data_IF_349080788498
#
_entry.id   IF_349080788498
#
_cell.length_a   1.000
_cell.length_b   1.000
_cell.length_c   1.000
_cell.angle_alpha   90.00
_cell.angle_beta   90.00
_cell.angle_gamma   90.00
#
_symmetry.space_group_name_H-M   'P 1'
#
loop_
_entity.id
_entity.type
_entity.pdbx_description
1 polymer ?
#
# COMPACT_ATOMS: atom_id res chain seq x y z
N UNK A 1 7.39 -15.60 -14.58
CA UNK A 1 7.52 -14.40 -13.69
C UNK A 1 7.62 -12.78 -14.11
N UNK A 2 6.77 -11.89 -14.17
CA UNK A 2 6.40 -10.63 -14.95
C UNK A 2 7.27 -9.68 -13.94
N UNK A 3 7.51 -8.61 -14.55
CA UNK A 3 8.35 -7.75 -14.29
C UNK A 3 8.02 -6.98 -12.66
N UNK A 4 6.74 -7.17 -12.64
CA UNK A 4 6.37 -6.52 -10.97
C UNK A 4 6.60 -7.47 -10.11
N UNK A 5 6.45 -8.75 -10.60
CA UNK A 5 6.93 -9.48 -9.34
C UNK A 5 8.28 -10.28 -8.97
N UNK A 6 8.94 -9.43 -10.37
CA UNK A 6 10.98 -9.40 -9.51
C UNK A 6 11.03 -8.60 -9.13
N UNK A 7 10.29 -7.17 -9.32
CA UNK A 7 10.79 -5.54 -8.92
C UNK A 7 10.50 -6.10 -6.88
N UNK A 8 9.18 -6.16 -7.16
CA UNK A 8 8.89 -6.55 -5.20
C UNK A 8 9.73 -7.49 -4.72
N UNK A 9 9.69 -8.88 -5.36
CA UNK A 9 10.57 -9.54 -5.04
C UNK A 9 12.09 -8.97 -4.30
N UNK A 10 12.78 -8.25 -5.37
CA UNK A 10 14.06 -7.32 -5.12
C UNK A 10 13.92 -6.66 -4.14
N UNK A 11 12.85 -5.99 -3.89
CA UNK A 11 12.23 -4.67 -2.76
C UNK A 11 11.96 -5.07 -1.28
N UNK A 12 11.36 -6.47 -1.36
CA UNK A 12 10.56 -6.67 -0.44
C UNK A 12 11.60 -7.30 0.77
N UNK A 13 12.69 -7.80 0.74
CA UNK A 13 13.39 -7.77 1.62
C UNK A 13 14.02 -6.70 2.59
N UNK A 14 14.56 -5.94 1.86
CA UNK A 14 14.97 -4.62 2.11
C UNK A 14 13.86 -3.35 2.99
N UNK A 15 12.50 -3.60 2.58
CA UNK A 15 11.45 -2.99 2.99
C UNK A 15 11.20 -3.71 4.40
N UNK A 16 11.03 -5.07 4.52
CA UNK A 16 10.84 -6.23 5.48
C UNK A 16 11.60 -5.62 6.64
N UNK A 17 13.06 -5.64 6.26
CA UNK A 17 13.76 -5.35 7.35
C UNK A 17 13.96 -4.29 7.98
N UNK A 18 13.58 -2.96 7.13
CA UNK A 18 13.43 -1.64 7.60
C UNK A 18 12.26 -1.24 8.14
N UNK A 19 11.47 -2.23 8.12
CA UNK A 19 10.18 -1.63 8.47
C UNK A 19 9.07 -2.62 9.79
N UNK A 20 9.05 -2.23 10.89
CA UNK A 20 8.16 -3.18 11.66
C UNK A 20 9.02 -4.14 12.80
N UNK A 21 8.28 -4.52 13.70
CA UNK A 21 8.92 -5.16 14.86
C UNK A 21 8.92 -7.17 14.21
N UNK A 22 9.14 -7.60 14.55
CA UNK A 22 9.50 -8.70 14.57
C UNK A 22 8.23 -9.98 14.36
N UNK A 23 7.55 -9.76 15.00
CA UNK A 23 6.18 -10.19 14.31
C UNK A 23 5.55 -9.91 13.28
N UNK A 24 5.51 -8.77 12.72
CA UNK A 24 4.52 -8.00 11.53
C UNK A 24 6.33 -8.71 10.48
N UNK A 25 7.48 -8.87 10.53
CA UNK A 25 8.37 -9.29 9.30
C UNK A 25 8.32 -10.73 9.19
N UNK A 26 7.77 -11.28 10.44
CA UNK A 26 7.70 -12.63 10.57
C UNK A 26 6.32 -13.16 9.34
N UNK A 27 5.12 -12.09 9.98
CA UNK A 27 4.18 -12.49 8.72
C UNK A 27 3.90 -11.61 7.76
N UNK A 28 4.90 -10.97 7.44
CA UNK A 28 4.89 -10.46 6.18
C UNK A 28 5.60 -11.50 5.03
N UNK A 29 6.93 -12.10 5.50
CA UNK A 29 7.47 -12.84 5.04
C UNK A 29 6.91 -14.22 4.74
N UNK A 30 6.29 -14.86 5.59
CA UNK A 30 5.09 -15.65 5.32
C UNK A 30 3.97 -15.83 4.74
N UNK A 31 3.51 -14.79 3.92
CA UNK A 31 2.89 -13.69 3.05
C UNK A 31 3.03 -13.75 2.19
N UNK A 32 4.63 -13.21 1.95
CA UNK A 32 5.45 -13.21 0.75
C UNK A 32 5.70 -14.44 -0.01
N UNK A 33 5.65 -15.97 0.68
CA UNK A 33 5.97 -16.88 0.28
C UNK A 33 4.73 -17.26 -0.65
N UNK A 34 3.61 -17.44 0.19
CA UNK A 34 2.24 -17.53 -0.07
C UNK A 34 1.97 -16.57 -1.69
N UNK A 35 2.31 -14.92 -1.69
CA UNK A 35 2.62 -14.75 -3.08
C UNK A 35 3.18 -15.25 -4.17
N UNK A 36 4.33 -15.33 -3.83
CA UNK A 36 5.44 -16.13 -4.36
C UNK A 36 4.85 -17.45 -5.36
N UNK A 37 4.06 -18.02 -4.57
CA UNK A 37 3.70 -19.04 -4.76
C UNK A 37 2.30 -19.23 -5.81
N UNK A 38 1.42 -18.52 -5.94
CA UNK A 38 0.25 -18.28 -6.31
C UNK A 38 0.89 -17.15 -7.45
N UNK A 39 1.41 -16.06 -7.51
CA UNK A 39 1.71 -15.26 -8.43
C UNK A 39 0.54 -13.91 -8.41
N UNK A 40 0.71 -13.73 -9.39
CA UNK A 40 -0.29 -12.19 -10.23
C UNK A 40 -1.71 -13.48 -10.70
N UNK A 41 -2.88 -13.36 -10.64
CA UNK A 41 -4.05 -13.70 -11.14
C UNK A 41 -3.96 -13.29 -12.56
N UNK A 42 -4.59 -14.47 -13.02
CA UNK A 42 -4.24 -14.83 -14.54
C UNK A 42 -6.37 -14.48 -15.23
N UNK A 43 -6.44 -14.42 -16.50
CA UNK A 43 -7.83 -14.33 -16.64
C UNK A 43 -8.17 -16.10 -17.24
N UNK A 44 -7.14 -17.19 -16.72
CA UNK A 44 -7.55 -18.57 -16.42
C UNK A 44 -7.95 -18.57 -15.15
N UNK A 45 -8.03 -17.98 -14.14
CA UNK A 45 -8.46 -18.34 -12.78
C UNK A 45 -9.96 -17.26 -12.80
N UNK A 46 -10.81 -18.05 -12.44
CA UNK A 46 -12.30 -18.09 -12.63
C UNK A 46 -12.96 -16.68 -12.00
N UNK A 47 -12.11 -16.11 -10.50
CA UNK A 47 -12.46 -14.92 -10.55
C UNK A 47 -12.20 -13.90 -11.00
N UNK A 48 -11.02 -13.78 -11.67
CA UNK A 48 -10.26 -12.99 -12.76
C UNK A 48 -10.79 -13.26 -14.30
N UNK A 49 -11.24 -13.65 -14.69
CA UNK A 49 -11.69 -14.26 -16.10
C UNK A 49 -11.94 -12.78 -17.01
N UNK A 50 -12.53 -11.86 -16.38
CA UNK A 50 -12.92 -11.09 -17.01
C UNK A 50 -12.07 -9.32 -16.90
N UNK A 51 -10.89 -9.55 -16.31
CA UNK A 51 -10.10 -8.21 -14.91
C UNK A 51 -8.36 -9.26 -15.82
N UNK A 52 -8.22 -8.28 -17.29
CA UNK A 52 -6.78 -8.86 -17.45
C UNK A 52 -5.75 -7.70 -16.70
N UNK A 53 -4.62 -8.65 -16.06
CA UNK A 53 -3.47 -7.12 -15.25
C UNK A 53 -2.46 -7.92 -15.88
N UNK A 54 -2.45 -8.35 -17.68
CA UNK A 54 -1.16 -8.34 -17.75
C UNK A 54 -0.64 -6.60 -18.07
N UNK A 55 -1.30 -5.44 -18.23
CA UNK A 55 -0.68 -4.20 -17.97
C UNK A 55 0.10 -4.14 -16.95
N UNK A 56 -0.63 -4.15 -15.87
CA UNK A 56 -0.29 -4.19 -14.47
C UNK A 56 1.06 -4.89 -14.16
N UNK A 57 0.93 -6.00 -14.66
CA UNK A 57 2.46 -7.09 -13.95
C UNK A 57 3.27 -6.33 -15.22
N UNK A 58 3.15 -5.79 -16.03
CA UNK A 58 4.48 -5.97 -17.12
C UNK A 58 5.13 -4.49 -16.48
N UNK A 59 4.82 -3.86 -15.74
CA UNK A 59 5.07 -2.64 -15.31
C UNK A 59 6.08 -2.74 -14.10
N UNK A 60 7.18 -1.93 -14.20
CA UNK A 60 7.92 -2.28 -13.04
C UNK A 60 7.72 -1.10 -11.65
N UNK A 61 6.96 -1.76 -10.65
CA UNK A 61 6.58 -0.87 -10.02
C UNK A 61 7.53 -0.91 -8.79
N UNK A 62 7.69 -0.07 -8.13
CA UNK A 62 8.44 0.22 -6.94
C UNK A 62 7.87 0.59 -5.82
N UNK A 63 8.29 -0.34 -4.47
CA UNK A 63 7.76 0.20 -3.22
C UNK A 63 8.04 1.08 -2.49
N UNK A 64 9.44 1.92 -2.97
CA UNK A 64 10.17 3.15 -1.96
C UNK A 64 9.70 4.43 -3.22
N UNK A 65 8.18 4.25 -3.73
CA UNK A 65 7.67 5.59 -4.23
C UNK A 65 7.91 6.87 -3.35
N UNK A 66 8.36 7.89 -3.95
CA UNK A 66 9.08 9.33 -2.98
C UNK A 66 7.56 9.87 -2.91
N UNK A 67 7.49 9.90 -1.73
CA UNK A 67 6.24 11.25 -1.28
C UNK A 67 6.67 12.01 -1.53
N UNK A 68 5.62 13.10 -2.61
CA UNK A 68 5.70 14.42 -2.00
C UNK A 68 5.75 14.84 -1.05
N UNK A 69 6.61 16.11 -0.79
CA UNK A 69 6.05 16.91 0.51
C UNK A 69 4.78 17.45 0.64
N UNK A 70 3.88 18.04 -0.78
CA UNK A 70 3.14 18.58 -0.75
C UNK A 70 2.13 18.12 -1.73
N UNK A 71 0.76 18.38 -1.60
CA UNK A 71 -0.11 17.81 -2.77
C UNK A 71 -0.74 19.36 -3.28
N UNK A 72 -0.65 19.18 -4.49
CA UNK A 72 -1.54 20.36 -5.45
C UNK A 72 -2.95 20.18 -5.44
N UNK A 73 -3.36 20.82 -4.95
CA UNK A 73 -4.76 21.22 -4.56
C UNK A 73 -5.64 21.28 -5.79
N UNK A 74 -4.92 21.75 -6.77
CA UNK A 74 -5.60 21.87 -8.30
C UNK A 74 -5.95 20.18 -8.61
N UNK A 75 -5.06 19.35 -8.45
CA UNK A 75 -5.50 18.62 -8.69
C UNK A 75 -6.82 17.82 -8.04
N UNK A 76 -7.65 17.88 -6.62
CA UNK A 76 -8.61 17.59 -6.35
C UNK A 76 -9.76 18.41 -7.64
N UNK A 77 -10.49 17.34 -7.80
CA UNK A 77 -11.70 17.67 -8.78
C UNK A 77 -12.54 18.73 -8.16
N UNK A 78 -13.09 19.30 -8.92
CA UNK A 78 -13.84 20.52 -8.25
C UNK A 78 -15.23 20.59 -7.52
N UNK A 79 -15.57 18.82 -7.77
CA UNK A 79 -17.14 18.13 -7.56
C UNK A 79 -16.68 18.06 -5.89
N UNK A 80 -15.31 17.95 -5.39
CA UNK A 80 -15.16 17.19 -4.45
C UNK A 80 -14.69 18.69 -3.45
N UNK A 81 -14.87 19.55 -4.00
CA UNK A 81 -14.46 20.62 -3.20
C UNK A 81 -15.92 21.38 -2.47
N UNK A 82 -16.97 20.82 -3.24
CA UNK A 82 -18.01 21.96 -2.87
C UNK A 82 -18.75 20.44 -1.59
N UNK A 83 -17.59 19.53 -1.24
CA UNK A 83 -18.56 18.31 -0.52
C UNK A 83 -17.96 18.54 1.23
N UNK A 84 -19.30 18.83 2.03
CA UNK A 84 -19.12 19.03 3.52
C UNK A 84 -19.02 17.56 3.69
N UNK A 85 -17.78 17.67 4.34
CA UNK A 85 -17.31 16.22 4.99
C UNK A 85 -15.74 16.04 5.29
N UNK A 86 -14.92 15.53 5.85
CA UNK A 86 -14.11 14.58 6.00
C UNK A 86 -12.85 14.32 4.85
N UNK A 87 -11.80 14.72 4.67
CA UNK A 87 -11.13 14.21 4.02
C UNK A 87 -9.88 13.52 4.01
N UNK A 88 -9.46 12.69 3.59
CA UNK A 88 -7.89 11.95 3.70
C UNK A 88 -7.00 12.10 1.65
N UNK A 89 -6.34 12.51 2.34
CA UNK A 89 -5.38 12.59 0.75
C UNK A 89 -4.01 11.49 0.88
N UNK A 90 -4.14 10.61 -0.08
CA UNK A 90 -3.03 9.12 0.04
C UNK A 90 -2.34 9.77 -1.20
N UNK A 91 -0.80 9.91 -1.51
CA UNK A 91 -0.33 10.03 -2.89
C UNK A 91 0.62 8.90 -2.59
N UNK A 92 0.82 8.17 -3.71
CA UNK A 92 1.58 6.91 -3.62
C UNK A 92 1.16 5.69 -2.65
N UNK A 93 0.19 6.20 -1.66
CA UNK A 93 -0.24 5.51 -0.86
C UNK A 93 0.09 5.90 0.67
N UNK A 94 0.74 6.78 1.04
CA UNK A 94 1.36 7.77 2.15
C UNK A 94 0.28 8.61 2.31
N UNK A 95 0.11 9.33 3.50
CA UNK A 95 -0.76 10.53 3.56
C UNK A 95 -0.07 11.41 3.29
N UNK A 96 -0.65 12.28 2.92
CA UNK A 96 -0.31 13.90 2.65
C UNK A 96 -0.85 14.80 3.39
N UNK A 97 -2.49 15.06 3.28
CA UNK A 97 -3.15 15.76 4.19
C UNK A 97 -4.38 15.35 4.56
N UNK A 98 -4.61 15.78 5.47
CA UNK A 98 -6.60 15.48 6.08
C UNK A 98 -6.97 16.40 6.68
N UNK A 99 -8.64 16.56 6.92
CA UNK A 99 -9.33 17.69 7.80
C UNK A 99 -9.03 16.74 8.71
N UNK A 100 -8.90 17.78 10.33
CA UNK A 100 -8.41 17.51 11.52
C UNK A 100 -9.14 17.97 12.37
N UNK A 101 -11.05 18.76 11.98
CA UNK A 101 -11.66 19.41 13.20
C UNK A 101 -12.17 18.32 14.29
N UNK A 102 -12.44 17.17 14.21
CA UNK A 102 -12.88 16.23 14.95
C UNK A 102 -12.67 15.17 14.78
N UNK A 103 -11.41 14.42 13.86
CA UNK A 103 -10.51 13.24 14.26
C UNK A 103 -9.17 13.06 14.01
N UNK A 104 -8.24 12.01 14.59
CA UNK A 104 -6.77 12.14 14.31
C UNK A 104 -6.61 11.30 13.52
N UNK A 105 -5.54 10.97 12.29
CA UNK A 105 -4.78 9.99 11.67
C UNK A 105 -3.86 9.58 11.70
N UNK A 106 -3.48 8.51 12.54
CA UNK A 106 -2.41 7.55 12.44
C UNK A 106 -1.92 6.82 11.72
N UNK A 107 -0.48 6.87 11.60
CA UNK A 107 0.09 5.54 10.70
C UNK A 107 0.03 4.58 11.64
N UNK A 108 -0.68 3.41 10.84
CA UNK A 108 -0.47 2.52 11.50
C UNK A 108 0.54 1.86 11.64
N UNK A 109 2.08 2.13 11.38
CA UNK A 109 3.22 1.33 11.76
C UNK A 109 3.75 1.92 12.53
N UNK A 110 3.18 3.31 13.09
CA UNK A 110 3.11 4.21 14.46
C UNK A 110 3.18 3.09 15.73
N UNK A 111 1.59 3.22 15.38
CA UNK A 111 1.03 2.81 16.56
C UNK A 111 1.31 1.69 17.02
N UNK A 112 1.65 0.75 15.78
CA UNK A 112 2.66 -0.69 16.08
C UNK A 112 3.69 -0.50 16.60
N UNK A 113 4.60 0.66 16.95
CA UNK A 113 5.51 0.19 17.61
C UNK A 113 5.20 0.97 19.07
N UNK A 114 4.37 1.57 19.41
CA UNK A 114 3.16 2.07 20.81
C UNK A 114 3.18 0.83 21.51
N UNK A 115 2.24 -0.33 20.67
CA UNK A 115 1.60 -1.00 21.24
C UNK A 115 1.31 -2.01 20.72
N UNK A 116 1.69 -3.19 20.59
CA UNK A 116 1.99 -4.46 19.57
C UNK A 116 0.84 -5.35 20.28
N UNK A 117 0.23 -4.96 21.04
CA UNK A 117 -0.74 -5.70 21.86
C UNK A 117 -2.43 -5.08 20.49
N UNK A 118 -2.53 -4.19 20.87
CA UNK A 118 -3.90 -3.74 19.92
C UNK A 118 -4.22 -4.15 18.59
N UNK A 119 -3.48 -4.77 18.27
CA UNK A 119 -3.21 -5.81 16.85
C UNK A 119 -3.52 -7.13 16.60
N UNK A 120 -3.40 -7.84 17.99
CA UNK A 120 -2.51 -9.19 17.99
C UNK A 120 -3.76 -10.11 18.11
N UNK A 121 -5.20 -9.50 18.57
CA UNK A 121 -6.60 -10.31 18.08
C UNK A 121 -7.33 -10.01 17.37
#
# INVERSE_FOLDING_TARGET
>A
MGNFEKNISLEFDNFNESNGDSWIKSHRAETFEKFKSLGIPKLTDEDWRFTNLSDFSSKPYSLNAKTPNSFDQTLVPEILKDIDGYFIILVNGKLVEYSSDNFQVHDISDMLQEDECAFKD
#
